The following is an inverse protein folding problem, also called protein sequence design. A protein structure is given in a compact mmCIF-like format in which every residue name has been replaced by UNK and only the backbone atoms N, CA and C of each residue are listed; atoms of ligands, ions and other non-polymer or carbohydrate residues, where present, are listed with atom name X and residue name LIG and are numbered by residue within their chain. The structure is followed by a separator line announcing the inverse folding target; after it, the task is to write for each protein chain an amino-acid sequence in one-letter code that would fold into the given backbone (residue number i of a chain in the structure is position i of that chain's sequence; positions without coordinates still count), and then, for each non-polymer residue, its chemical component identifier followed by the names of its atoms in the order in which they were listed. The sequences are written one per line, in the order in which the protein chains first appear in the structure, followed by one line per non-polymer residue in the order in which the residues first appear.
data_IF_751217668677
#
_entry.id   IF_751217668677
#
_cell.length_a   1.000
_cell.length_b   1.000
_cell.length_c   1.000
_cell.angle_alpha   90.00
_cell.angle_beta   90.00
_cell.angle_gamma   90.00
#
_symmetry.space_group_name_H-M   'P 1'
#
loop_
_entity.id
_entity.type
_entity.pdbx_description
1 polymer ?
#
# COMPACT_ATOMS: atom_id res chain seq x y z
N UNK A 1 -7.39 42.91 4.21
CA UNK A 1 -8.39 42.09 2.97
C UNK A 1 -7.43 42.14 1.78
N UNK A 2 -6.92 40.85 1.80
CA UNK A 2 -6.56 40.96 0.25
C UNK A 2 -7.56 39.78 -0.59
N UNK A 3 -7.98 39.89 -1.87
CA UNK A 3 -8.94 39.90 -2.36
C UNK A 3 -8.42 38.12 -3.32
N UNK A 4 -8.75 37.43 -2.97
CA UNK A 4 -8.72 36.47 -3.75
C UNK A 4 -9.27 36.40 -5.20
N UNK A 5 -8.20 36.55 -6.14
CA UNK A 5 -8.81 36.41 -7.30
C UNK A 5 -9.31 35.04 -8.14
N UNK A 6 -10.72 34.68 -8.18
CA UNK A 6 -10.87 33.44 -9.00
C UNK A 6 -10.24 33.44 -10.32
N UNK A 7 -9.78 32.61 -10.78
CA UNK A 7 -8.64 32.58 -12.14
C UNK A 7 -9.79 31.76 -12.67
N UNK A 8 -10.17 31.95 -13.69
CA UNK A 8 -11.43 31.22 -14.39
C UNK A 8 -10.76 29.97 -15.22
N UNK A 9 -11.40 29.40 -14.90
CA UNK A 9 -11.92 27.86 -15.78
C UNK A 9 -11.71 27.50 -16.98
N UNK A 10 -10.59 27.09 -17.38
CA UNK A 10 -10.65 26.71 -19.33
C UNK A 10 -10.94 25.85 -19.77
N UNK A 11 -12.25 25.89 -20.22
CA UNK A 11 -12.86 24.97 -20.68
C UNK A 11 -12.12 24.60 -22.11
N UNK A 12 -11.29 23.54 -22.56
CA UNK A 12 -10.67 23.25 -23.66
C UNK A 12 -11.62 21.84 -24.06
N UNK A 13 -12.65 22.21 -24.89
CA UNK A 13 -13.20 21.26 -25.60
C UNK A 13 -12.55 20.97 -26.92
N UNK A 14 -12.21 19.10 -26.84
CA UNK A 14 -12.82 18.40 -27.71
C UNK A 14 -13.70 17.76 -27.59
N UNK A 15 -14.54 18.09 -28.67
CA UNK A 15 -16.20 17.06 -29.30
C UNK A 15 -15.57 15.72 -29.55
N UNK A 16 -15.10 15.06 -29.19
CA UNK A 16 -15.70 13.50 -30.02
C UNK A 16 -17.01 12.83 -29.58
N UNK A 17 -18.10 13.17 -30.72
CA UNK A 17 -18.99 12.00 -30.70
C UNK A 17 -18.36 10.21 -30.91
N UNK A 18 -18.40 10.02 -29.77
CA UNK A 18 -18.75 8.51 -29.41
C UNK A 18 -18.19 8.13 -28.51
N UNK A 19 -18.56 8.11 -27.68
CA UNK A 19 -18.52 7.25 -26.01
C UNK A 19 -16.38 7.42 -26.03
N UNK A 20 -16.25 8.69 -25.94
CA UNK A 20 -14.45 9.08 -25.48
C UNK A 20 -14.07 9.13 -24.49
N UNK A 21 -13.08 9.43 -23.64
CA UNK A 21 -12.40 9.90 -22.48
C UNK A 21 -12.93 11.57 -22.74
N UNK A 22 -12.94 12.23 -21.63
CA UNK A 22 -13.48 13.09 -21.75
C UNK A 22 -12.35 14.24 -20.77
N UNK A 23 -12.13 15.16 -20.54
CA UNK A 23 -11.26 15.87 -19.58
C UNK A 23 -11.41 17.16 -19.03
N UNK A 24 -11.76 17.66 -18.19
CA UNK A 24 -12.11 18.50 -16.98
C UNK A 24 -10.58 19.13 -16.06
N UNK A 25 -10.30 20.30 -16.42
CA UNK A 25 -9.21 21.06 -15.88
C UNK A 25 -9.37 22.10 -14.96
N UNK A 26 -8.82 22.05 -13.76
CA UNK A 26 -8.54 23.03 -12.68
C UNK A 26 -7.02 23.62 -12.80
N UNK A 27 -6.41 24.66 -12.16
CA UNK A 27 -4.92 24.78 -12.18
C UNK A 27 -4.33 23.81 -10.89
N UNK A 28 -5.40 23.02 -10.10
CA UNK A 28 -4.87 22.16 -9.41
C UNK A 28 -5.48 21.05 -9.38
N UNK A 29 -6.46 20.28 -10.47
CA UNK A 29 -7.27 19.24 -10.70
C UNK A 29 -6.98 19.27 -11.79
N UNK A 30 -6.87 17.73 -12.62
CA UNK A 30 -7.58 17.10 -13.57
C UNK A 30 -8.13 15.90 -13.84
N UNK A 31 -9.73 16.03 -14.21
CA UNK A 31 -10.44 14.69 -13.91
C UNK A 31 -10.92 14.48 -15.42
N UNK A 32 -9.87 13.37 -15.66
CA UNK A 32 -10.72 12.12 -16.78
C UNK A 32 -11.36 11.44 -16.46
N UNK A 33 -12.79 11.34 -17.66
CA UNK A 33 -13.97 11.15 -17.13
C UNK A 33 -14.69 10.30 -18.15
N UNK A 34 -15.25 9.31 -17.93
CA UNK A 34 -16.06 8.90 -18.95
C UNK A 34 -17.73 8.03 -18.45
N UNK A 35 -18.85 8.29 -19.50
CA UNK A 35 -20.02 7.91 -18.50
C UNK A 35 -20.35 8.69 -17.07
N UNK A 36 -20.28 9.80 -17.16
CA UNK A 36 -20.61 10.85 -16.14
C UNK A 36 -20.81 12.14 -16.99
N UNK A 37 -22.24 13.01 -16.31
CA UNK A 37 -21.67 14.75 -16.49
C UNK A 37 -20.57 15.06 -16.55
N UNK A 38 -21.09 15.99 -17.43
CA UNK A 38 -19.70 17.33 -17.13
C UNK A 38 -19.44 17.72 -15.55
N UNK A 39 -21.30 18.32 -14.98
CA UNK A 39 -20.91 18.79 -13.87
C UNK A 39 -20.66 18.19 -12.57
N UNK A 40 -20.19 16.94 -12.99
CA UNK A 40 -20.00 15.87 -12.05
C UNK A 40 -18.30 15.89 -12.11
N UNK A 41 -17.63 15.91 -13.39
CA UNK A 41 -16.42 16.34 -13.54
C UNK A 41 -15.65 17.64 -12.60
N UNK A 42 -16.53 18.32 -13.22
CA UNK A 42 -16.10 19.63 -12.13
C UNK A 42 -16.60 19.42 -10.72
N UNK A 43 -17.01 19.08 -10.23
CA UNK A 43 -17.44 18.88 -8.92
C UNK A 43 -16.09 18.50 -8.42
N UNK A 44 -15.62 16.92 -8.92
CA UNK A 44 -14.70 16.15 -8.65
C UNK A 44 -13.21 17.24 -8.21
N UNK A 45 -13.19 18.24 -9.75
CA UNK A 45 -12.01 18.54 -10.13
C UNK A 45 -12.12 19.75 -8.56
N UNK A 46 -12.91 20.60 -8.43
CA UNK A 46 -12.90 21.86 -7.40
C UNK A 46 -12.72 21.09 -5.95
N UNK A 47 -13.59 20.34 -6.12
CA UNK A 47 -13.12 19.33 -4.51
C UNK A 47 -11.64 19.06 -3.83
N UNK A 48 -11.12 18.26 -5.23
CA UNK A 48 -10.24 17.80 -5.16
C UNK A 48 -9.11 18.74 -4.87
N UNK A 49 -8.96 20.05 -6.08
CA UNK A 49 -8.30 21.42 -5.63
C UNK A 49 -8.27 21.94 -4.39
N UNK A 50 -9.54 22.19 -3.67
CA UNK A 50 -9.73 22.13 -2.09
C UNK A 50 -9.20 21.64 -1.54
N UNK A 51 -9.80 20.02 -1.64
CA UNK A 51 -8.67 19.19 -0.25
C UNK A 51 -7.21 19.31 -0.45
N UNK A 52 -6.81 19.24 -1.72
CA UNK A 52 -5.19 19.47 -1.83
C UNK A 52 -4.73 20.84 -1.59
N UNK A 53 -5.41 21.87 -1.62
CA UNK A 53 -4.91 23.56 -0.98
C UNK A 53 -4.92 23.06 0.60
N UNK A 54 -6.22 22.52 1.18
CA UNK A 54 -6.10 22.44 2.86
C UNK A 54 -4.95 21.37 2.87
N UNK A 55 -4.78 20.37 2.30
CA UNK A 55 -3.63 19.45 2.87
C UNK A 55 -2.11 20.36 3.08
N UNK A 56 -2.17 21.21 2.21
CA UNK A 56 -0.32 22.01 1.72
C UNK A 56 -0.69 22.72 2.74
N UNK A 57 -1.75 24.08 2.96
CA UNK A 57 -2.12 25.34 3.95
C UNK A 57 -1.99 24.50 5.57
N UNK A 58 -2.62 23.97 5.88
CA UNK A 58 -3.10 23.27 6.96
C UNK A 58 -2.57 22.34 7.59
N UNK A 59 -2.20 20.95 6.66
CA UNK A 59 -1.30 19.88 7.44
C UNK A 59 0.14 20.07 6.91
N UNK A 60 0.55 20.94 6.35
CA UNK A 60 1.67 21.36 5.81
C UNK A 60 2.44 19.79 5.01
N UNK A 61 1.79 19.45 3.88
CA UNK A 61 2.02 18.00 3.16
C UNK A 61 2.56 18.75 2.32
N UNK A 62 3.47 18.07 1.83
CA UNK A 62 4.00 17.93 -0.02
C UNK A 62 3.07 17.30 -0.70
N UNK A 63 2.09 18.22 -1.71
CA UNK A 63 1.83 17.50 -2.54
C UNK A 63 2.02 17.86 -3.80
N UNK A 64 1.79 17.05 -5.12
CA UNK A 64 1.38 17.55 -6.58
C UNK A 64 1.35 18.55 -6.87
N UNK A 65 1.61 19.66 -7.42
CA UNK A 65 0.51 20.61 -7.74
C UNK A 65 -0.78 20.59 -8.80
N UNK A 66 -0.92 19.11 -9.38
CA UNK A 66 -2.13 18.74 -10.17
C UNK A 66 -2.22 17.32 -9.50
N UNK A 67 -3.76 17.42 -9.17
CA UNK A 67 -3.90 16.08 -8.69
C UNK A 67 -4.88 15.25 -9.91
N UNK A 68 -4.58 14.02 -10.65
CA UNK A 68 -5.22 13.97 -11.54
C UNK A 68 -6.29 12.55 -11.24
N UNK A 69 -7.42 12.80 -11.47
CA UNK A 69 -8.56 12.09 -11.22
C UNK A 69 -8.86 11.49 -12.57
N UNK A 70 -9.05 9.77 -12.58
CA UNK A 70 -9.36 9.19 -13.49
C UNK A 70 -10.65 8.53 -13.15
N UNK A 71 -12.14 9.16 -13.70
CA UNK A 71 -13.41 8.30 -13.06
C UNK A 71 -13.93 7.33 -14.61
N UNK A 72 -14.18 6.27 -14.09
CA UNK A 72 -15.04 4.92 -15.02
C UNK A 72 -16.32 4.42 -14.43
N UNK A 73 -17.23 4.55 -15.10
CA UNK A 73 -18.46 3.80 -15.16
C UNK A 73 -18.47 2.32 -15.55
N UNK A 74 -18.63 1.63 -14.27
CA UNK A 74 -18.86 0.06 -14.84
C UNK A 74 -19.88 -0.25 -14.09
N UNK A 75 -21.36 -1.11 -15.06
CA UNK A 75 -21.80 -1.74 -13.91
C UNK A 75 -21.87 -3.23 -13.27
N UNK A 76 -21.10 -3.43 -13.72
CA UNK A 76 -20.20 -4.78 -13.38
C UNK A 76 -19.27 -4.38 -12.04
N UNK A 77 -18.86 -3.48 -11.53
CA UNK A 77 -18.07 -3.57 -10.85
C UNK A 77 -18.88 -2.80 -9.55
N UNK A 78 -18.19 -2.69 -8.06
CA UNK A 78 -18.54 -2.02 -7.01
C UNK A 78 -17.74 -0.58 -6.79
N UNK A 79 -18.86 0.53 -6.62
CA UNK A 79 -17.73 1.86 -6.35
C UNK A 79 -16.68 1.24 -5.38
N UNK A 80 -15.98 2.19 -6.53
CA UNK A 80 -14.19 1.90 -5.29
C UNK A 80 -13.54 2.97 -5.96
N UNK A 81 -12.75 3.90 -4.93
CA UNK A 81 -11.96 4.75 -4.86
C UNK A 81 -10.59 4.45 -4.40
N UNK A 82 -9.41 4.65 -5.13
CA UNK A 82 -8.18 4.85 -4.66
C UNK A 82 -6.71 5.16 -5.69
N UNK A 83 -6.21 5.87 -4.84
CA UNK A 83 -4.52 5.82 -5.67
C UNK A 83 -3.68 5.48 -6.04
N UNK A 84 -2.56 5.81 -6.90
CA UNK A 84 -1.69 5.13 -7.19
C UNK A 84 -0.47 5.06 -6.48
N UNK A 85 -0.17 6.06 -5.15
CA UNK A 85 1.06 6.37 -4.85
C UNK A 85 1.53 7.86 -5.11
N UNK A 86 1.34 8.44 -6.22
CA UNK A 86 2.03 9.38 -6.53
C UNK A 86 0.87 10.21 -7.12
N UNK A 87 0.10 10.49 -8.12
CA UNK A 87 -0.88 11.97 -8.15
C UNK A 87 -2.10 11.87 -8.49
N UNK A 88 -2.79 10.67 -9.05
CA UNK A 88 -3.74 10.31 -9.30
C UNK A 88 -4.57 9.21 -8.35
N UNK A 89 -5.83 9.65 -8.80
CA UNK A 89 -7.06 8.89 -8.27
C UNK A 89 -7.95 8.37 -8.83
N UNK A 90 -8.57 6.83 -8.66
CA UNK A 90 -9.56 6.24 -9.35
C UNK A 90 -10.53 6.17 -8.76
N UNK A 91 -11.71 6.71 -9.72
CA UNK A 91 -12.87 6.29 -9.17
C UNK A 91 -13.79 5.40 -10.12
N UNK A 92 -14.10 4.41 -9.60
CA UNK A 92 -15.38 3.48 -10.58
C UNK A 92 -16.41 3.65 -10.14
N UNK A 93 -17.71 3.90 -10.72
CA UNK A 93 -18.93 3.69 -10.37
C UNK A 93 -19.54 2.77 -11.29
N UNK A 94 -21.13 2.63 -10.99
CA UNK A 94 -21.71 1.66 -11.65
C UNK A 94 -22.71 2.20 -12.46
N UNK A 95 -23.00 3.17 -12.26
CA UNK A 95 -23.89 4.44 -13.41
C UNK A 95 -23.66 4.85 -13.11
N UNK A 96 -24.12 6.91 -13.95
CA UNK A 96 -24.12 7.95 -13.75
C UNK A 96 -24.94 8.39 -12.71
N UNK A 97 -26.03 7.48 -12.32
CA UNK A 97 -27.39 7.78 -11.41
C UNK A 97 -26.54 7.65 -10.38
N UNK A 98 -25.44 7.10 -9.58
CA UNK A 98 -25.05 6.64 -8.52
C UNK A 98 -24.19 7.97 -7.99
N UNK A 99 -24.08 8.68 -9.32
CA UNK A 99 -23.44 10.35 -9.26
C UNK A 99 -24.35 11.68 -8.69
N UNK A 100 -25.37 10.94 -9.41
CA UNK A 100 -26.71 12.07 -9.62
C UNK A 100 -27.79 12.05 -8.57
N UNK A 101 -27.18 10.96 -6.95
CA UNK A 101 -28.43 11.27 -5.90
C UNK A 101 -27.19 11.81 -4.86
N UNK A 102 -26.92 12.59 -4.48
CA UNK A 102 -26.16 13.14 -3.34
C UNK A 102 -25.88 12.25 -2.18
N UNK A 103 -27.45 12.18 -1.86
CA UNK A 103 -27.42 11.96 -0.62
C UNK A 103 -26.73 10.16 0.25
N UNK A 104 -26.78 9.60 -1.17
CA UNK A 104 -25.98 7.77 -0.64
C UNK A 104 -24.28 7.86 -1.12
N UNK A 105 -24.11 8.17 -2.40
CA UNK A 105 -23.09 8.49 -3.19
C UNK A 105 -21.97 9.48 -2.93
N UNK A 106 -22.93 10.81 -3.19
CA UNK A 106 -21.80 11.67 -3.30
C UNK A 106 -20.93 11.99 -1.69
N UNK A 107 -21.68 11.98 -0.60
CA UNK A 107 -20.66 12.08 0.57
C UNK A 107 -19.55 10.99 0.30
N UNK A 108 -20.06 10.47 0.18
CA UNK A 108 -18.74 8.94 0.12
C UNK A 108 -17.37 9.61 -0.87
N UNK A 109 -17.70 9.80 -2.14
CA UNK A 109 -17.07 10.02 -3.09
C UNK A 109 -15.94 11.67 -2.55
N UNK A 110 -16.33 12.62 -2.00
CA UNK A 110 -16.10 14.06 -1.19
C UNK A 110 -15.43 13.50 -0.01
N UNK A 111 -15.37 12.69 0.32
CA UNK A 111 -14.83 12.14 2.20
C UNK A 111 -13.98 11.06 1.66
N UNK A 112 -14.19 10.37 0.59
CA UNK A 112 -13.34 9.34 -0.15
C UNK A 112 -12.02 10.21 -1.00
N UNK A 113 -12.18 11.53 -1.79
CA UNK A 113 -11.22 11.84 -1.84
C UNK A 113 -10.34 12.41 -1.04
N UNK A 114 -11.25 13.24 -0.07
CA UNK A 114 -10.01 13.57 0.77
C UNK A 114 -9.25 12.42 1.96
N UNK A 115 -9.71 11.32 1.70
CA UNK A 115 -8.93 10.34 2.39
C UNK A 115 -7.98 9.78 2.02
N UNK A 116 -8.25 9.84 0.30
CA UNK A 116 -6.92 9.28 -0.78
C UNK A 116 -6.33 10.31 -0.59
N UNK A 117 -6.75 11.86 -0.77
CA UNK A 117 -5.38 12.69 -0.63
C UNK A 117 -4.68 12.40 0.87
N UNK A 118 -5.45 11.93 2.07
CA UNK A 118 -4.87 11.57 3.02
C UNK A 118 -3.41 10.70 2.94
N UNK A 119 -3.89 9.70 2.09
CA UNK A 119 -2.77 8.35 1.98
C UNK A 119 -1.92 8.97 1.00
N UNK A 120 -2.16 9.96 -0.24
CA UNK A 120 -0.68 10.73 -1.00
C UNK A 120 0.01 11.33 0.10
N UNK A 121 -0.43 11.94 0.73
CA UNK A 121 0.16 12.78 1.47
C UNK A 121 1.77 11.98 2.18
N UNK A 122 1.11 10.70 3.09
CA UNK A 122 1.98 9.69 3.51
C UNK A 122 2.98 8.99 3.07
N UNK A 123 2.55 8.70 1.79
CA UNK A 123 3.41 8.03 0.89
C UNK A 123 4.21 8.72 -0.26
N UNK A 124 4.27 10.35 0.18
CA UNK A 124 5.04 11.30 -0.31
C UNK A 124 6.09 11.22 0.26
N UNK A 125 5.89 11.31 2.08
CA UNK A 125 6.66 11.72 3.21
C UNK A 125 7.68 9.87 3.19
N UNK A 126 6.73 9.29 3.62
CA UNK A 126 6.77 7.51 3.75
C UNK A 126 7.33 7.04 2.56
N UNK A 127 8.02 6.91 1.91
CA UNK A 127 8.76 6.29 0.66
C UNK A 127 8.26 4.53 1.28
N UNK A 128 8.81 4.17 1.80
CA UNK A 128 8.44 2.21 2.59
C UNK A 128 7.50 2.75 3.99
N UNK A 129 6.46 2.15 3.21
CA UNK A 129 5.60 2.07 4.74
C UNK A 129 4.91 1.05 4.99
N UNK A 130 5.72 -0.07 4.55
CA UNK A 130 5.74 -1.41 4.83
C UNK A 130 5.24 -1.68 6.37
N UNK A 131 6.25 -0.64 7.23
CA UNK A 131 6.01 -0.98 8.68
C UNK A 131 5.01 -0.57 9.18
N UNK A 132 4.08 0.27 8.94
CA UNK A 132 2.63 0.79 9.50
C UNK A 132 1.88 -0.28 8.84
N UNK A 133 0.78 -0.77 9.85
CA UNK A 133 -0.03 -2.12 9.81
C UNK A 133 -1.38 -1.24 8.86
N UNK A 134 -1.83 -1.95 7.96
CA UNK A 134 -2.96 -1.77 7.01
C UNK A 134 -4.04 -0.89 7.97
N UNK A 135 -4.06 -1.19 9.21
CA UNK A 135 -4.99 -0.37 10.36
C UNK A 135 -4.50 0.87 10.03
N UNK A 136 -3.08 0.70 10.42
CA UNK A 136 -2.80 2.46 10.54
C UNK A 136 -2.42 3.01 9.59
N UNK A 137 -2.37 2.50 8.31
CA UNK A 137 -2.27 3.50 7.14
C UNK A 137 -3.71 3.76 6.87
N UNK A 138 -4.75 3.22 6.86
CA UNK A 138 -6.02 3.39 7.13
C UNK A 138 -6.46 4.32 7.91
N UNK A 139 -6.11 4.29 9.25
CA UNK A 139 -6.82 5.06 10.48
C UNK A 139 -6.03 6.34 9.79
N UNK A 140 -4.64 6.62 9.38
CA UNK A 140 -4.29 7.97 9.18
C UNK A 140 -5.22 8.40 7.99
N UNK A 141 -5.29 7.59 7.12
CA UNK A 141 -5.83 8.68 5.47
C UNK A 141 -7.46 8.84 6.52
N UNK A 142 -8.27 8.23 7.02
CA UNK A 142 -9.31 8.41 7.50
C UNK A 142 -9.03 9.74 8.53
N UNK A 143 -7.97 9.81 9.51
CA UNK A 143 -7.65 11.32 9.90
C UNK A 143 -7.73 12.23 9.29
N UNK A 144 -6.85 12.13 8.41
CA UNK A 144 -6.40 13.46 7.43
C UNK A 144 -7.42 13.57 6.37
N UNK A 145 -8.18 12.74 5.91
CA UNK A 145 -9.42 12.87 5.22
C UNK A 145 -10.33 13.36 5.88
N UNK A 146 -10.45 13.61 7.22
CA UNK A 146 -11.84 14.13 8.22
C UNK A 146 -11.43 15.57 8.54
N UNK A 147 -9.82 15.73 8.49
CA UNK A 147 -9.10 17.27 8.76
C UNK A 147 -9.62 18.45 7.81
N UNK A 148 -9.14 17.72 6.60
CA UNK A 148 -9.22 18.06 5.35
C UNK A 148 -10.71 18.51 4.75
N UNK A 149 -11.67 17.48 4.93
CA UNK A 149 -12.78 17.79 4.83
C UNK A 149 -13.77 18.99 5.74
N UNK A 150 -13.53 18.49 7.09
CA UNK A 150 -13.39 20.50 7.88
C UNK A 150 -13.16 21.50 7.23
N UNK A 151 -11.92 21.28 6.59
CA UNK A 151 -11.03 22.14 6.08
C UNK A 151 -12.10 23.39 4.75
N UNK A 152 -12.62 22.42 3.98
CA UNK A 152 -13.47 22.17 2.63
C UNK A 152 -14.81 23.30 3.73
N UNK A 153 -15.03 22.30 4.45
CA UNK A 153 -16.53 22.89 5.01
C UNK A 153 -16.40 24.31 5.74
N UNK A 154 -14.97 24.22 6.47
CA UNK A 154 -14.89 26.22 6.95
C UNK A 154 -15.21 26.77 5.35
N UNK A 155 -14.43 26.71 4.20
CA UNK A 155 -14.50 27.26 3.56
C UNK A 155 -15.53 27.38 2.67
N UNK A 156 -17.03 26.98 2.73
CA UNK A 156 -18.49 26.44 2.26
C UNK A 156 -18.85 27.81 3.31
N UNK A 157 -18.61 27.34 4.47
CA UNK A 157 -18.97 28.60 5.28
C UNK A 157 -19.23 30.26 5.18
N UNK A 158 -17.50 30.31 4.63
CA UNK A 158 -17.34 31.53 3.85
C UNK A 158 -18.15 31.95 2.51
N UNK A 159 -18.18 31.13 2.07
CA UNK A 159 -19.21 31.20 0.98
C UNK A 159 -18.38 30.50 -0.70
N UNK A 160 -16.92 30.41 0.23
CA UNK A 160 -15.96 29.96 -1.17
C UNK A 160 -16.15 28.63 -1.54
N UNK A 161 -17.57 28.31 -1.55
CA UNK A 161 -17.78 26.57 -2.30
C UNK A 161 -19.84 27.07 -2.59
N UNK A 162 -19.90 25.96 -3.90
CA UNK A 162 -21.29 26.37 -4.40
C UNK A 162 -22.22 25.49 -3.51
N UNK A 163 -22.89 25.66 -3.06
CA UNK A 163 -24.06 25.47 -2.24
C UNK A 163 -25.13 24.32 -2.52
N UNK A 164 -24.48 23.86 -3.91
CA UNK A 164 -25.36 22.55 -4.49
C UNK A 164 -24.11 21.21 -4.04
N UNK A 165 -23.13 21.20 -3.27
CA UNK A 165 -22.36 20.38 -2.67
C UNK A 165 -22.68 19.88 -1.42
N UNK A 166 -24.18 20.44 -0.87
CA UNK A 166 -24.23 20.59 0.97
C UNK A 166 -24.28 19.05 1.32
N UNK A 167 -24.04 17.88 0.79
CA UNK A 167 -23.82 16.70 1.13
C UNK A 167 -22.62 15.88 1.68
N UNK A 168 -21.98 17.27 2.45
CA UNK A 168 -20.51 16.88 2.89
C UNK A 168 -20.75 16.77 4.59
N UNK A 169 -21.64 17.05 4.74
CA UNK A 169 -21.77 17.23 6.36
C UNK A 169 -22.23 15.34 6.91
N UNK A 170 -22.75 14.80 5.94
CA UNK A 170 -23.44 13.24 5.97
C UNK A 170 -21.68 12.33 6.91
N UNK A 171 -20.48 12.47 5.77
CA UNK A 171 -19.26 11.64 5.82
C UNK A 171 -18.97 11.97 7.37
N UNK A 172 -18.93 12.98 7.40
CA UNK A 172 -18.17 12.92 8.93
C UNK A 172 -19.02 12.58 10.50
N UNK A 173 -20.03 12.96 10.18
CA UNK A 173 -20.79 12.18 11.04
C UNK A 173 -21.04 10.93 11.72
N UNK A 174 -20.84 10.21 10.76
CA UNK A 174 -20.12 8.18 10.31
C UNK A 174 -18.88 8.56 10.96
N UNK A 175 -18.11 9.54 11.16
CA UNK A 175 -16.87 8.38 11.63
C UNK A 175 -16.93 9.01 12.84
N UNK A 176 -17.49 10.19 12.96
CA UNK A 176 -17.79 10.88 14.83
C UNK A 176 -18.49 9.69 15.46
N UNK A 177 -19.42 9.31 14.84
CA UNK A 177 -20.38 7.97 15.60
C UNK A 177 -19.29 6.58 15.85
N UNK A 178 -18.91 6.43 14.82
CA UNK A 178 -17.91 5.21 15.40
C UNK A 178 -16.53 5.60 16.26
N UNK A 179 -16.00 6.63 16.15
CA UNK A 179 -15.37 7.08 17.15
C UNK A 179 -15.76 7.25 18.64
N UNK A 180 -16.66 7.23 18.85
CA UNK A 180 -17.81 6.79 20.17
C UNK A 180 -18.07 5.66 20.59
N UNK A 181 -18.17 4.65 19.75
CA UNK A 181 -18.75 3.67 20.00
C UNK A 181 -17.33 2.69 21.12
N UNK A 182 -17.55 2.28 22.39
CA UNK A 182 -16.68 1.77 23.61
C UNK A 182 -16.25 0.73 22.88
N UNK A 183 -16.79 0.06 22.21
CA UNK A 183 -15.60 -1.40 21.28
C UNK A 183 -15.36 -1.10 19.87
N UNK A 184 -14.00 -0.17 19.55
CA UNK A 184 -13.84 -0.07 18.09
C UNK A 184 -13.23 -1.28 17.88
N UNK A 185 -13.59 -1.10 15.42
CA UNK A 185 -12.50 -1.78 15.46
C UNK A 185 -11.18 -1.40 14.99
N UNK A 186 -10.39 -2.50 15.05
CA UNK A 186 -8.73 -1.94 14.60
C UNK A 186 -8.40 -0.89 13.86
N UNK A 187 -9.52 -0.31 12.77
CA UNK A 187 -9.17 0.56 12.19
C UNK A 187 -9.92 1.57 12.62
N UNK A 188 -11.05 1.85 13.59
CA UNK A 188 -11.41 3.02 14.42
C UNK A 188 -10.18 3.33 15.51
N UNK A 189 -9.67 2.37 16.03
CA UNK A 189 -8.62 2.32 17.13
C UNK A 189 -7.45 2.91 16.39
N UNK A 190 -7.11 2.69 15.29
CA UNK A 190 -5.84 3.42 14.51
C UNK A 190 -6.10 4.99 13.96
N UNK A 191 -7.45 5.33 13.98
CA UNK A 191 -8.03 6.58 13.98
C UNK A 191 -8.12 7.68 15.24
N UNK A 192 -8.25 6.85 16.20
CA UNK A 192 -8.32 7.28 17.62
C UNK A 192 -6.66 7.89 17.91
N UNK A 193 -5.68 6.67 17.95
CA UNK A 193 -4.54 7.13 18.34
C UNK A 193 -3.86 8.50 17.17
N UNK A 194 -4.36 8.43 15.95
CA UNK A 194 -3.75 9.79 15.19
C UNK A 194 -4.29 11.19 15.91
N UNK A 195 -5.71 10.46 16.27
CA UNK A 195 -5.99 11.85 16.68
C UNK A 195 -5.31 12.17 18.22
N UNK A 196 -5.43 11.42 18.89
CA UNK A 196 -4.37 11.85 20.22
C UNK A 196 -3.12 12.40 20.00
N UNK A 197 -2.46 11.59 19.11
CA UNK A 197 -1.17 12.20 18.94
C UNK A 197 -1.07 13.55 18.37
N UNK A 198 -2.81 14.17 17.45
CA UNK A 198 -2.46 15.16 17.07
C UNK A 198 -2.63 16.37 17.87
N UNK A 199 -3.19 15.55 18.92
CA UNK A 199 -3.47 16.55 20.57
C UNK A 199 -2.10 16.87 21.39
N UNK A 200 -1.21 16.01 20.83
CA UNK A 200 -0.15 16.15 22.23
C UNK A 200 0.68 17.00 20.99
N UNK A 201 1.06 16.37 19.80
CA UNK A 201 1.96 17.18 18.92
C UNK A 201 1.56 18.27 17.93
N UNK A 202 0.44 18.05 17.88
CA UNK A 202 -0.21 19.13 16.75
C UNK A 202 -0.35 18.53 15.38
N UNK A 203 -1.37 18.81 14.51
CA UNK A 203 -1.69 18.53 13.18
C UNK A 203 -0.50 18.29 12.55
N UNK A 204 0.68 20.01 12.21
CA UNK A 204 2.07 20.10 11.96
C UNK A 204 3.24 19.06 12.32
N UNK A 205 2.97 18.91 13.81
CA UNK A 205 3.78 17.86 14.24
C UNK A 205 4.13 16.82 14.03
N UNK A 206 2.75 16.44 13.48
CA UNK A 206 2.76 15.03 13.10
C UNK A 206 3.69 14.80 11.72
N UNK A 207 3.66 15.61 11.00
CA UNK A 207 4.12 15.82 9.64
C UNK A 207 5.58 15.50 9.85
N UNK A 208 5.72 16.66 10.90
CA UNK A 208 7.55 17.01 11.58
C UNK A 208 8.18 15.30 11.87
N UNK A 209 6.91 14.63 12.56
CA UNK A 209 7.39 13.46 13.07
C UNK A 209 7.75 12.36 11.69
N UNK A 210 6.57 12.16 11.02
CA UNK A 210 7.00 11.75 9.72
C UNK A 210 8.38 11.68 8.77
N UNK A 211 8.71 12.61 8.34
CA UNK A 211 9.59 13.58 7.94
C UNK A 211 11.06 13.26 8.63
N UNK A 212 11.10 13.22 9.80
CA UNK A 212 12.07 12.65 10.66
C UNK A 212 12.31 11.23 10.83
N UNK A 213 11.01 10.53 10.57
CA UNK A 213 10.90 8.88 10.60
C UNK A 213 11.28 8.54 9.13
N UNK A 214 10.78 8.96 7.90
CA UNK A 214 11.30 8.80 6.52
C UNK A 214 12.53 9.13 6.42
N UNK A 215 13.76 10.09 7.03
CA UNK A 215 15.01 10.33 6.81
C UNK A 215 15.88 9.30 8.07
N UNK A 216 15.10 8.42 8.84
CA UNK A 216 15.72 7.96 9.77
C UNK A 216 16.26 6.52 8.95
N UNK A 217 17.46 5.92 9.58
CA UNK A 217 17.77 4.65 9.15
C UNK A 217 16.74 3.58 10.32
N UNK A 218 16.00 2.63 9.49
CA UNK A 218 15.12 2.09 9.81
C UNK A 218 15.55 0.91 10.17
N UNK A 219 15.59 0.67 11.57
CA UNK A 219 15.77 -1.04 12.04
C UNK A 219 15.06 -2.47 11.08
N UNK A 220 15.34 -2.84 10.39
CA UNK A 220 14.04 -4.32 10.00
C UNK A 220 13.44 -4.96 11.30
N UNK A 221 14.28 -4.86 12.69
CA UNK A 221 13.97 -5.81 13.41
C UNK A 221 13.19 -5.00 14.23
N UNK A 222 13.30 -3.81 14.43
CA UNK A 222 12.21 -2.72 15.39
C UNK A 222 12.43 -1.53 14.58
N UNK A 223 11.36 -1.61 13.49
CA UNK A 223 10.57 -0.37 13.06
C UNK A 223 9.95 0.59 13.56
N UNK A 224 9.19 -0.02 14.98
CA UNK A 224 9.31 1.01 15.91
C UNK A 224 9.84 2.13 16.53
N UNK A 225 10.87 1.52 16.79
CA UNK A 225 12.11 2.11 17.52
C UNK A 225 12.48 3.88 16.76
N UNK A 226 12.45 3.54 15.26
CA UNK A 226 12.64 4.53 14.32
C UNK A 226 11.52 5.50 14.52
N UNK A 227 10.22 5.49 14.75
CA UNK A 227 9.28 6.14 14.79
C UNK A 227 9.36 6.92 16.00
N UNK A 228 9.38 5.89 17.14
CA UNK A 228 9.17 6.63 18.39
C UNK A 228 10.82 7.79 18.31
N UNK A 229 11.84 7.62 17.92
CA UNK A 229 12.87 8.24 17.63
C UNK A 229 12.46 9.87 17.05
N UNK A 230 11.82 9.63 16.26
CA UNK A 230 11.31 10.83 15.35
C UNK A 230 10.22 11.13 16.38
N UNK A 231 9.09 10.80 17.26
CA UNK A 231 8.25 11.06 17.92
C UNK A 231 9.30 11.87 19.04
N UNK A 232 10.01 11.79 20.23
CA UNK A 232 11.00 12.04 20.89
C UNK A 232 11.96 13.74 19.95
N UNK A 233 12.39 13.63 18.75
CA UNK A 233 12.66 14.97 18.54
C UNK A 233 11.89 16.09 18.22
N UNK A 234 10.38 15.56 17.96
CA UNK A 234 9.53 16.67 18.03
C UNK A 234 8.99 17.63 19.30
N UNK A 235 8.65 16.45 20.50
CA UNK A 235 8.29 16.63 21.83
C UNK A 235 8.70 15.60 22.37
N UNK A 236 9.10 16.20 23.40
CA UNK A 236 9.68 15.63 25.20
C UNK A 236 8.19 15.47 25.74
N UNK A 237 7.48 14.74 25.73
CA UNK A 237 6.29 14.62 26.71
C UNK A 237 6.02 13.47 27.53
N UNK A 238 5.84 13.22 28.54
CA UNK A 238 5.24 11.87 29.09
C UNK A 238 4.51 11.04 28.41
N UNK A 239 2.93 12.29 27.57
CA UNK A 239 1.82 11.77 27.17
C UNK A 239 2.23 11.15 25.37
N UNK A 240 3.58 10.86 25.60
CA UNK A 240 4.02 9.90 23.69
C UNK A 240 4.49 8.87 24.38
N UNK A 241 5.18 8.40 25.59
CA UNK A 241 5.24 7.64 25.76
C UNK A 241 4.13 6.54 26.13
N UNK A 242 3.17 7.14 26.81
CA UNK A 242 1.87 6.45 27.02
C UNK A 242 1.29 6.13 25.57
N UNK A 243 1.13 6.67 25.01
CA UNK A 243 0.38 7.03 23.09
C UNK A 243 1.29 5.84 22.60
N UNK A 244 2.67 6.30 23.14
CA UNK A 244 3.81 5.10 22.31
C UNK A 244 2.72 3.60 22.94
N UNK A 245 2.98 3.39 24.09
CA UNK A 245 2.89 2.25 24.06
C UNK A 245 1.09 1.57 23.79
N UNK A 246 0.25 2.52 23.65
CA UNK A 246 -1.56 2.04 23.06
C UNK A 246 -0.98 1.85 21.89
N UNK A 247 0.02 2.51 20.91
CA UNK A 247 0.11 3.02 19.30
C UNK A 247 0.67 1.65 18.78
N UNK A 248 1.86 1.58 19.28
CA UNK A 248 2.36 0.86 18.71
C UNK A 248 2.25 -0.55 18.30
N UNK A 249 1.45 -1.26 19.13
CA UNK A 249 1.02 -2.75 18.84
C UNK A 249 -0.20 -2.51 17.61
N UNK A 250 -0.87 -1.51 17.67
CA UNK A 250 -1.85 -1.18 16.64
C UNK A 250 -1.42 -0.48 15.16
N UNK A 251 -0.31 0.26 15.35
CA UNK A 251 -0.08 1.20 14.37
C UNK A 251 1.40 0.36 13.32
N UNK A 252 2.13 -0.25 14.45
CA UNK A 252 3.55 -0.67 14.27
C UNK A 252 3.60 -2.17 13.31
N UNK A 253 4.15 -2.81 12.68
CA UNK A 253 4.11 -3.71 11.84
C UNK A 253 4.98 -4.53 12.77
N UNK A 254 5.03 -5.09 13.95
CA UNK A 254 5.97 -5.85 14.67
C UNK A 254 6.32 -6.73 13.88
N UNK A 255 7.50 -7.42 13.22
CA UNK A 255 7.88 -8.52 12.72
C UNK A 255 8.28 -9.55 14.11
N UNK A 256 7.34 -10.60 14.08
CA UNK A 256 7.25 -11.58 15.57
C UNK A 256 9.09 -12.17 15.42
N UNK A 257 9.54 -11.72 16.58
CA UNK A 257 10.70 -12.96 16.63
C UNK A 257 10.93 -14.00 16.18
N UNK A 258 10.35 -14.92 14.55
CA UNK A 258 10.71 -15.85 15.06
C UNK A 258 11.54 -16.49 15.52
N UNK A 259 11.14 -18.16 16.30
CA UNK A 259 12.17 -18.95 17.35
C UNK A 259 13.17 -19.47 16.37
N UNK A 260 13.22 -19.46 14.98
CA UNK A 260 14.18 -19.55 13.96
C UNK A 260 14.59 -18.65 13.82
N UNK A 261 16.77 -18.23 14.28
CA UNK A 261 17.40 -17.40 14.07
C UNK A 261 17.91 -17.61 12.75
N UNK A 262 17.70 -16.24 11.67
CA UNK A 262 18.32 -16.83 10.55
C UNK A 262 19.98 -16.56 10.52
N UNK A 263 20.42 -18.16 9.77
CA UNK A 263 21.98 -17.27 9.79
C UNK A 263 22.18 -16.87 8.06
N UNK A 264 22.97 -16.28 7.94
CA UNK A 264 23.78 -16.15 6.93
C UNK A 264 24.62 -16.98 6.46
N UNK A 265 24.98 -17.49 5.03
CA UNK A 265 26.99 -17.86 4.74
C UNK A 265 26.90 -17.18 3.86
N UNK A 266 28.21 -16.95 3.95
CA UNK A 266 29.06 -16.07 2.60
C UNK A 266 29.03 -17.68 0.97
N UNK A 267 28.61 -17.24 0.02
CA UNK A 267 28.83 -18.05 -1.03
C UNK A 267 29.73 -18.60 -1.24
N UNK A 268 30.93 -18.68 -1.10
CA UNK A 268 32.00 -19.58 -0.90
C UNK A 268 31.98 -21.01 0.18
N UNK A 269 31.42 -20.46 1.23
CA UNK A 269 30.72 -21.69 2.13
C UNK A 269 29.66 -22.77 1.83
N UNK A 270 29.41 -22.77 0.71
CA UNK A 270 28.13 -23.27 0.03
C UNK A 270 29.04 -24.68 -0.78
N UNK A 271 27.76 -26.02 -0.92
CA UNK A 271 28.45 -26.75 -1.69
C UNK A 271 28.91 -26.75 -2.83
N UNK A 272 27.84 -26.27 -3.54
CA UNK A 272 27.48 -25.82 -4.72
C UNK A 272 26.97 -26.78 -5.90
N UNK A 273 26.51 -27.32 -4.88
CA UNK A 273 24.97 -28.36 -4.91
C UNK A 273 24.00 -28.14 -5.07
N UNK A 274 23.51 -27.36 -5.67
CA UNK A 274 22.29 -27.09 -5.84
C UNK A 274 20.95 -27.81 -5.85
N UNK A 275 19.84 -27.67 -4.85
CA UNK A 275 18.31 -28.60 -5.11
C UNK A 275 17.22 -27.21 -5.44
N UNK A 276 16.70 -27.26 -6.39
CA UNK A 276 15.37 -27.04 -6.73
C UNK A 276 14.42 -27.70 -6.42
N UNK A 277 13.34 -27.00 -6.03
CA UNK A 277 11.89 -27.64 -5.65
C UNK A 277 11.04 -26.21 -5.76
N UNK A 278 9.84 -27.32 -6.22
CA UNK A 278 9.04 -26.72 -7.01
C UNK A 278 7.40 -27.89 -6.46
N UNK A 279 6.46 -26.78 -6.39
CA UNK A 279 4.88 -27.85 -6.57
C UNK A 279 4.30 -27.52 -7.86
N UNK A 280 4.74 -26.81 -8.77
CA UNK A 280 4.23 -26.62 -10.01
C UNK A 280 4.27 -27.54 -11.04
N UNK A 281 3.37 -27.83 -12.04
CA UNK A 281 4.35 -28.66 -13.08
C UNK A 281 4.73 -28.18 -14.41
N UNK A 282 4.79 -26.85 -14.48
CA UNK A 282 5.95 -26.06 -14.90
C UNK A 282 4.76 -25.54 -16.17
N UNK A 283 3.74 -25.45 -16.76
CA UNK A 283 2.19 -25.18 -17.13
C UNK A 283 1.63 -24.45 -17.09
N UNK A 284 1.27 -23.25 -17.64
CA UNK A 284 0.77 -22.02 -16.91
C UNK A 284 -0.71 -22.40 -17.04
N UNK A 285 -1.67 -22.24 -16.46
CA UNK A 285 -2.81 -22.04 -16.65
C UNK A 285 -3.52 -20.95 -16.74
N UNK A 286 -2.87 -20.43 -15.90
CA UNK A 286 -3.96 -18.86 -15.59
C UNK A 286 -2.73 -17.69 -15.25
N UNK A 287 -2.64 -16.65 -14.77
CA UNK A 287 -1.90 -15.65 -13.81
C UNK A 287 -2.81 -14.97 -12.87
N UNK A 288 -2.16 -14.24 -12.10
CA UNK A 288 -2.86 -13.28 -11.08
C UNK A 288 -2.41 -12.51 -10.75
N UNK A 289 -2.59 -11.20 -10.26
CA UNK A 289 -2.05 -10.13 -10.10
C UNK A 289 -2.85 -9.66 -8.57
N UNK A 290 -2.08 -9.51 -7.41
CA UNK A 290 -2.93 -9.77 -5.82
C UNK A 290 -2.92 -8.23 -5.29
N UNK A 291 -4.12 -6.64 -5.20
CA UNK A 291 -3.76 -6.41 -4.59
C UNK A 291 -4.33 -5.95 -3.36
N UNK A 292 -3.12 -5.67 -2.32
CA UNK A 292 -3.62 -6.02 -1.04
C UNK A 292 -3.22 -7.12 -0.27
N UNK A 293 -2.62 -7.52 -0.80
CA UNK A 293 -1.98 -9.03 -0.85
C UNK A 293 -0.99 -9.81 -1.51
N UNK A 294 -0.28 -10.81 -1.20
CA UNK A 294 0.78 -11.63 -1.82
C UNK A 294 0.66 -12.92 -2.67
N UNK A 295 1.38 -13.43 -3.24
CA UNK A 295 1.42 -14.80 -3.47
C UNK A 295 2.58 -15.12 -2.69
N UNK A 296 1.55 -16.64 -2.11
CA UNK A 296 2.70 -17.57 -1.25
C UNK A 296 2.63 -19.32 -1.58
N UNK A 297 4.17 -19.72 -1.45
CA UNK A 297 3.67 -21.16 -1.29
C UNK A 297 4.35 -22.02 -0.08
N UNK A 298 4.13 -22.70 0.31
CA UNK A 298 4.76 -23.53 1.44
C UNK A 298 5.62 -24.46 1.37
N UNK A 299 6.99 -24.47 1.78
CA UNK A 299 7.69 -25.44 0.78
C UNK A 299 8.01 -26.70 2.32
N UNK A 300 7.94 -28.08 2.54
CA UNK A 300 9.05 -28.82 3.27
C UNK A 300 10.24 -29.23 2.37
N UNK A 301 11.51 -29.35 3.20
CA UNK A 301 12.37 -30.25 2.86
C UNK A 301 12.77 -31.24 3.95
N UNK A 302 14.04 -32.06 3.49
CA UNK A 302 14.30 -32.91 3.95
C UNK A 302 14.59 -32.06 4.94
N UNK A 303 15.35 -33.28 6.09
CA UNK A 303 15.86 -32.66 7.56
C UNK A 303 17.61 -32.41 6.59
N UNK A 304 18.20 -31.51 7.55
CA UNK A 304 19.79 -30.82 7.83
C UNK A 304 19.16 -29.83 7.64
N UNK A 305 20.65 -29.17 7.31
CA UNK A 305 20.99 -27.51 7.00
C UNK A 305 20.72 -27.02 5.94
N UNK A 306 19.86 -26.35 5.43
CA UNK A 306 19.79 -26.04 4.11
C UNK A 306 19.68 -23.88 4.21
N UNK A 307 20.02 -23.84 3.24
CA UNK A 307 20.14 -22.60 2.89
C UNK A 307 19.23 -22.01 1.72
N UNK A 308 18.70 -20.68 1.38
CA UNK A 308 17.47 -20.45 0.77
C UNK A 308 18.95 -19.78 -0.22
N UNK A 309 18.97 -20.08 -1.39
CA UNK A 309 20.28 -19.36 -2.60
C UNK A 309 19.28 -18.38 -3.43
N UNK A 310 17.94 -18.70 -4.00
CA UNK A 310 17.40 -18.12 -5.11
C UNK A 310 15.71 -18.44 -4.76
N UNK A 311 15.48 -17.65 -5.48
CA UNK A 311 13.76 -17.47 -6.38
C UNK A 311 13.95 -17.50 -7.26
N UNK A 312 12.37 -18.52 -7.86
CA UNK A 312 12.39 -18.18 -9.65
C UNK A 312 10.97 -17.87 -9.61
N UNK A 313 10.19 -16.85 -10.42
CA UNK A 313 9.20 -16.08 -10.11
C UNK A 313 8.39 -15.96 -11.81
N UNK A 314 7.50 -17.12 -11.93
CA UNK A 314 7.39 -16.92 -13.79
C UNK A 314 5.72 -15.67 -13.99
N UNK A 315 6.38 -14.88 -14.60
CA UNK A 315 5.45 -13.95 -14.50
C UNK A 315 5.81 -12.51 -15.66
N UNK A 316 5.13 -11.56 -15.50
CA UNK A 316 5.18 -10.43 -16.36
C UNK A 316 4.38 -9.19 -15.60
N UNK A 317 5.84 -8.29 -15.64
CA UNK A 317 5.07 -6.94 -15.51
C UNK A 317 4.16 -6.44 -16.27
N UNK A 318 2.74 -5.30 -15.74
CA UNK A 318 1.71 -4.97 -16.47
C UNK A 318 1.58 -3.37 -15.98
N UNK A 319 1.20 -2.29 -16.61
CA UNK A 319 1.40 -1.14 -16.08
C UNK A 319 2.04 0.07 -17.28
N UNK A 320 2.71 0.97 -16.68
CA UNK A 320 3.60 2.05 -17.31
C UNK A 320 4.88 0.97 -18.18
N UNK A 321 5.70 1.56 -19.32
CA UNK A 321 6.58 1.32 -20.47
C UNK A 321 7.55 1.02 -19.51
N UNK A 322 8.31 2.31 -18.98
CA UNK A 322 9.20 1.73 -17.77
C UNK A 322 8.38 1.56 -16.69
N UNK A 323 9.68 0.29 -16.12
CA UNK A 323 9.58 0.05 -14.36
C UNK A 323 9.46 0.52 -13.30
N UNK A 324 8.94 0.37 -12.32
CA UNK A 324 8.48 1.28 -11.33
C UNK A 324 10.35 0.97 -10.72
N UNK A 325 10.50 2.42 -10.39
CA UNK A 325 12.00 2.42 -9.27
C UNK A 325 10.94 2.02 -8.19
N UNK A 326 10.40 1.34 -7.75
CA UNK A 326 10.56 0.45 -6.62
C UNK A 326 10.85 -0.64 -6.37
N UNK A 327 10.85 -1.45 -5.02
CA UNK A 327 11.45 -2.71 -4.87
C UNK A 327 9.87 -3.62 -4.80
N UNK A 328 10.10 -4.68 -5.06
CA UNK A 328 9.30 -6.02 -4.74
C UNK A 328 9.86 -6.48 -3.64
N UNK A 329 9.19 -7.31 -2.82
CA UNK A 329 9.83 -8.01 -1.85
C UNK A 329 9.51 -9.63 -1.77
N UNK A 330 10.55 -10.34 -1.77
CA UNK A 330 10.56 -12.00 -1.36
C UNK A 330 11.17 -12.35 0.21
N UNK A 331 9.99 -12.46 0.79
CA UNK A 331 10.06 -13.23 2.25
C UNK A 331 10.68 -14.53 2.23
N UNK A 332 10.82 -14.83 3.50
CA UNK A 332 11.04 -15.71 3.58
C UNK A 332 10.72 -15.93 4.91
N UNK A 333 9.20 -16.86 5.20
CA UNK A 333 8.69 -16.97 6.63
C UNK A 333 8.50 -18.39 6.88
N UNK A 334 8.15 -18.22 7.89
CA UNK A 334 7.91 -19.57 9.22
C UNK A 334 6.65 -19.91 8.36
N UNK A 335 6.21 -21.67 8.99
CA UNK A 335 4.87 -22.05 8.53
C UNK A 335 3.52 -21.05 8.95
N UNK A 336 3.13 -20.01 10.05
CA UNK A 336 2.76 -19.62 10.16
C UNK A 336 2.62 -17.83 9.98
N UNK A 337 3.35 -17.49 8.30
CA UNK A 337 3.83 -16.58 8.12
C UNK A 337 4.31 -15.18 8.48
N UNK A 338 4.94 -15.67 9.68
CA UNK A 338 6.10 -14.83 10.35
C UNK A 338 7.63 -14.73 9.46
N UNK A 339 7.93 -13.26 9.96
CA UNK A 339 9.22 -12.60 9.03
C UNK A 339 10.44 -13.46 9.21
N UNK A 340 11.43 -14.61 8.68
CA UNK A 340 12.32 -15.00 9.10
C UNK A 340 13.13 -13.54 8.50
N UNK A 341 13.25 -13.71 6.89
CA UNK A 341 14.01 -12.89 6.26
C UNK A 341 13.35 -12.08 5.05
N UNK A 342 14.11 -10.40 4.79
CA UNK A 342 13.30 -9.84 3.67
C UNK A 342 14.00 -9.87 2.63
N UNK A 343 13.82 -10.00 1.32
CA UNK A 343 15.16 -10.03 0.35
C UNK A 343 14.16 -8.94 -0.75
N UNK A 344 14.42 -7.50 -0.89
CA UNK A 344 14.04 -6.32 -2.14
C UNK A 344 14.66 -7.07 -3.03
N UNK A 345 13.61 -6.49 -4.70
CA UNK A 345 14.32 -6.96 -5.72
C UNK A 345 13.93 -5.95 -6.29
N UNK A 346 14.24 -5.21 -7.27
CA UNK A 346 14.11 -4.55 -8.20
C UNK A 346 12.65 -5.13 -8.92
N UNK A 347 11.63 -4.12 -9.15
CA UNK A 347 10.35 -3.96 -10.74
C UNK A 347 11.01 -4.66 -11.79
N UNK A 348 12.45 -4.06 -12.13
CA UNK A 348 13.21 -4.02 -13.84
C UNK A 348 13.37 -5.63 -14.22
N UNK A 349 13.60 -6.59 -13.12
CA UNK A 349 13.58 -8.06 -13.36
C UNK A 349 12.51 -8.13 -14.92
N UNK A 350 11.08 -8.14 -14.08
CA UNK A 350 9.94 -8.07 -14.82
C UNK A 350 9.56 -7.70 -15.74
N UNK A 351 9.89 -8.10 -17.06
CA UNK A 351 9.16 -7.21 -18.24
C UNK A 351 7.81 -7.53 -18.77
N UNK A 352 7.20 -6.68 -19.73
CA UNK A 352 6.30 -6.46 -19.82
C UNK A 352 6.00 -7.68 -21.05
N UNK A 353 4.49 -7.99 -21.44
CA UNK A 353 4.25 -9.16 -22.50
C UNK A 353 4.23 -10.23 -22.07
N UNK A 354 4.34 -10.98 -22.62
CA UNK A 354 4.49 -12.66 -21.95
C UNK A 354 5.62 -12.78 -20.69
N UNK A 355 4.77 -13.87 -20.02
CA UNK A 355 4.95 -14.47 -18.56
C UNK A 355 6.33 -15.15 -19.10
N UNK A 356 7.30 -14.87 -18.13
CA UNK A 356 8.69 -15.83 -18.31
C UNK A 356 9.04 -15.99 -16.91
N UNK A 357 10.11 -16.74 -16.83
CA UNK A 357 11.11 -16.63 -15.38
C UNK A 357 11.76 -16.10 -15.48
N UNK A 358 11.50 -15.32 -14.01
CA UNK A 358 12.99 -14.64 -13.62
C UNK A 358 13.42 -15.13 -12.52
N UNK A 359 14.55 -14.87 -12.14
CA UNK A 359 15.40 -15.72 -11.26
C UNK A 359 16.12 -14.45 -10.73
N UNK A 360 15.88 -14.67 -9.03
CA UNK A 360 16.29 -13.31 -8.23
C UNK A 360 17.40 -14.89 -7.26
N UNK A 361 18.81 -14.33 -7.24
CA UNK A 361 19.76 -14.90 -5.97
C UNK A 361 19.28 -13.67 -5.16
N UNK A 362 19.38 -14.91 -3.91
CA UNK A 362 18.81 -14.06 -2.84
C UNK A 362 20.47 -14.57 -2.02
N UNK A 363 20.59 -13.18 -0.72
CA UNK A 363 21.84 -13.76 0.45
C UNK A 363 21.35 -15.23 0.96
N UNK A 364 22.52 -16.37 0.67
CA UNK A 364 21.93 -17.43 1.57
C UNK A 364 21.51 -17.45 3.13
N UNK A 365 21.16 -17.71 3.43
CA UNK A 365 19.50 -17.88 4.58
C UNK A 365 19.30 -18.53 4.56
N UNK A 366 19.90 -19.71 6.44
CA UNK A 366 19.21 -20.94 6.47
C UNK A 366 18.16 -20.78 6.44
N UNK A 367 17.13 -22.09 6.19
CA UNK A 367 15.82 -22.03 6.27
C UNK A 367 15.33 -23.20 7.56
N UNK A 368 14.14 -23.27 8.10
CA UNK A 368 13.44 -24.44 8.82
C UNK A 368 13.33 -25.37 7.82
N UNK A 369 12.54 -26.59 8.59
CA UNK A 369 12.37 -27.86 7.64
C UNK A 369 10.59 -27.52 6.91
N UNK A 370 9.89 -26.56 7.67
CA UNK A 370 9.03 -25.89 6.99
C UNK A 370 9.35 -24.35 6.65
N UNK A 371 8.39 -24.04 5.90
CA UNK A 371 9.01 -22.77 5.29
C UNK A 371 7.72 -21.95 4.69
N UNK A 372 7.51 -20.70 4.16
CA UNK A 372 7.01 -19.95 3.41
C UNK A 372 7.61 -19.16 2.43
N UNK A 373 7.90 -19.12 1.35
CA UNK A 373 7.91 -18.10 0.58
C UNK A 373 7.06 -16.94 0.03
N UNK A 374 6.88 -15.64 0.38
CA UNK A 374 6.03 -14.69 0.32
C UNK A 374 6.46 -14.11 -0.91
N UNK A 375 5.40 -13.51 -1.74
CA UNK A 375 6.05 -12.65 -2.79
C UNK A 375 5.11 -11.56 -2.81
N UNK A 376 5.30 -10.45 -2.35
CA UNK A 376 4.80 -9.26 -2.58
C UNK A 376 5.27 -7.70 -3.86
N UNK A 377 4.47 -7.56 -4.70
CA UNK A 377 4.60 -6.64 -5.54
C UNK A 377 3.64 -5.53 -5.68
N UNK A 378 3.13 -5.15 -4.28
CA UNK A 378 2.61 -4.04 -4.27
C UNK A 378 1.73 -3.17 -5.15
N UNK A 379 0.44 -4.06 -5.94
CA UNK A 379 0.43 -3.86 -7.15
C UNK A 379 -0.89 -3.13 -7.17
N UNK A 380 -1.08 -2.05 -8.17
CA UNK A 380 -2.08 -0.70 -8.62
C UNK A 380 -2.68 -1.01 -9.65
N UNK A 381 -3.33 -0.19 -10.29
CA UNK A 381 -3.96 -0.54 -11.39
C UNK A 381 -3.32 0.06 -12.83
N UNK A 382 -1.84 0.66 -12.47
CA UNK A 382 -1.04 0.77 -12.95
C UNK A 382 0.51 0.21 -12.99
N UNK A 383 0.72 -0.08 -12.52
CA UNK A 383 1.77 -1.27 -11.88
C UNK A 383 1.53 -2.49 -10.86
N UNK A 384 2.44 -3.46 -11.53
CA UNK A 384 2.09 -4.98 -10.64
C UNK A 384 2.72 -6.11 -11.42
N UNK A 385 2.61 -7.14 -11.44
CA UNK A 385 3.51 -7.96 -11.86
C UNK A 385 2.10 -9.71 -12.12
N UNK A 386 2.05 -9.87 -13.02
CA UNK A 386 1.08 -10.77 -13.08
C UNK A 386 2.21 -12.52 -12.47
N UNK A 387 1.52 -13.06 -11.66
CA UNK A 387 2.43 -14.41 -11.13
C UNK A 387 1.35 -15.40 -11.90
N UNK A 388 1.94 -16.42 -12.60
CA UNK A 388 1.59 -17.82 -13.31
C UNK A 388 1.00 -18.86 -12.28
N UNK A 389 0.08 -19.44 -12.25
CA UNK A 389 -0.32 -20.42 -11.69
C UNK A 389 -0.68 -21.83 -12.53
N UNK A 390 -0.26 -22.69 -12.32
CA UNK A 390 -1.04 -24.07 -13.42
C UNK A 390 -2.18 -24.18 -12.40
N UNK A 391 -3.10 -25.75 -12.63
CA UNK A 391 -4.01 -26.54 -12.13
C UNK A 391 -3.63 -27.79 -11.31
N UNK A 392 -2.48 -28.08 -10.84
CA UNK A 392 -2.13 -29.04 -10.44
C UNK A 392 -2.63 -29.27 -9.32
N UNK A 393 -2.83 -28.22 -8.17
CA UNK A 393 -3.37 -27.81 -6.74
C UNK A 393 -2.65 -29.02 -5.75
N UNK A 394 -1.26 -28.76 -5.84
CA UNK A 394 -0.60 -29.29 -4.35
C UNK A 394 -0.74 -28.70 -2.98
N UNK A 395 -1.96 -28.23 -3.05
CA UNK A 395 -2.42 -27.45 -1.53
C UNK A 395 -1.34 -26.39 -0.51
N UNK A 396 -0.34 -26.09 -1.41
CA UNK A 396 1.17 -25.45 -0.89
C UNK A 396 0.52 -23.86 -1.26
N UNK A 397 0.12 -23.94 -2.61
CA UNK A 397 -0.23 -22.18 -2.42
C UNK A 397 -1.24 -21.72 -2.16
N UNK A 398 -0.96 -20.33 -1.78
CA UNK A 398 -1.79 -19.73 -0.72
C UNK A 398 -1.62 -17.49 -1.37
N UNK A 399 -2.75 -16.91 -1.00
CA UNK A 399 -3.03 -15.70 -0.70
C UNK A 399 -2.36 -15.47 -0.32
N UNK A 400 -0.92 -14.35 0.16
CA UNK A 400 -0.77 -13.83 1.89
C UNK A 400 0.57 -13.31 1.56
N UNK A 401 0.54 -12.34 2.60
CA UNK A 401 2.07 -11.61 2.82
C UNK A 401 2.25 -12.11 4.18
N UNK A 402 3.92 -11.92 4.09
CA UNK A 402 4.72 -11.86 5.08
C UNK A 402 4.05 -11.21 6.55
N UNK A 403 3.64 -11.56 7.39
CA UNK A 403 2.61 -11.44 8.78
C UNK A 403 1.71 -11.33 8.90
N UNK A 404 0.95 -11.61 7.84
CA UNK A 404 -0.48 -12.07 8.01
C UNK A 404 -1.12 -13.38 7.85
N UNK A 405 -2.30 -13.67 7.78
CA UNK A 405 -2.76 -14.41 7.81
C UNK A 405 -3.49 -15.43 6.42
N UNK A 406 -2.26 -16.01 5.22
CA UNK A 406 -2.32 -16.91 4.69
C UNK A 406 -4.12 -17.76 4.44
N UNK A 407 -4.34 -17.47 2.99
CA UNK A 407 -5.77 -17.76 2.58
C UNK A 407 -5.23 -18.96 1.69
N UNK A 408 -5.34 -20.42 1.36
CA UNK A 408 -5.53 -21.08 0.37
C UNK A 408 -5.91 -20.85 -0.78
N UNK A 409 -4.74 -20.91 -1.75
CA UNK A 409 -5.29 -20.50 -3.27
C UNK A 409 -5.71 -21.60 -4.11
N UNK A 410 -7.09 -21.77 -4.00
CA UNK A 410 -7.63 -23.10 -4.87
C UNK A 410 -7.58 -23.06 -6.57
N UNK A 411 -7.13 -22.37 -7.14
CA UNK A 411 -6.96 -22.41 -8.23
C UNK A 411 -5.60 -23.39 -8.74
N UNK A 412 -4.90 -24.08 -8.09
CA UNK A 412 -3.84 -24.51 -8.48
C UNK A 412 -2.70 -24.02 -7.86
N UNK A 413 -1.47 -24.60 -7.90
CA UNK A 413 -0.02 -24.10 -7.87
C UNK A 413 0.56 -22.44 -8.15
N UNK A 414 0.82 -21.68 -7.76
CA UNK A 414 1.71 -20.76 -8.16
C UNK A 414 3.48 -21.22 -8.54
N UNK A 415 3.16 -20.73 -9.71
CA UNK A 415 4.82 -20.93 -10.48
C UNK A 415 5.83 -20.03 -9.61
N UNK A 416 5.97 -20.66 -8.90
CA UNK A 416 7.26 -19.83 -7.89
C UNK A 416 8.21 -21.03 -7.25
N UNK A 417 9.44 -21.02 -7.69
CA UNK A 417 10.15 -22.43 -7.10
C UNK A 417 11.48 -21.66 -6.43
N UNK A 418 12.00 -22.20 -5.86
CA UNK A 418 13.12 -22.20 -4.94
C UNK A 418 14.06 -22.89 -5.00
N UNK A 419 15.79 -22.42 -4.65
CA UNK A 419 16.77 -22.84 -4.47
C UNK A 419 17.29 -22.89 -3.68
N UNK A 420 17.41 -24.04 -3.31
CA UNK A 420 18.86 -24.32 -2.13
C UNK A 420 19.95 -25.05 -2.24
N UNK A 421 20.83 -24.66 -1.23
CA UNK A 421 22.28 -25.26 -0.57
C UNK A 421 22.33 -25.30 0.64
N UNK A 422 23.30 -26.23 0.96
CA UNK A 422 24.20 -26.76 1.91
C UNK A 422 25.09 -26.11 2.00
N UNK A 423 25.75 -26.52 3.12
CA UNK A 423 26.95 -25.59 3.49
C UNK A 423 28.02 -26.93 3.07
N UNK A 424 29.28 -26.58 2.29
CA UNK A 424 30.16 -27.61 2.55
C UNK A 424 30.21 -28.07 3.47
N UNK A 425 30.30 -29.61 3.57
CA UNK A 425 30.66 -30.57 4.87
C UNK A 425 32.11 -30.39 5.09
N UNK A 426 32.69 -29.47 5.95
CA UNK A 426 33.53 -29.12 6.70
C UNK A 426 34.48 -30.79 6.41
N UNK A 427 35.08 -30.96 5.97
CA UNK A 427 36.08 -32.05 5.59
C UNK A 427 36.35 -32.62 7.31
N UNK A 428 35.97 -33.82 7.59
CA UNK A 428 35.26 -34.32 9.05
C UNK A 428 36.67 -34.24 9.79
N UNK A 429 36.76 -33.50 10.53
CA UNK A 429 38.00 -33.30 11.74
C UNK A 429 38.69 -34.10 11.53
N UNK A 430 39.75 -33.71 11.08
CA UNK A 430 41.33 -34.31 11.01
C UNK A 430 41.58 -34.67 12.37
N UNK A 431 41.49 -35.81 12.85
CA UNK A 431 41.92 -35.88 14.34
C UNK A 431 43.33 -35.03 14.16
N UNK A 432 43.28 -34.18 15.49
CA UNK A 432 44.48 -33.50 16.17
C UNK A 432 45.37 -34.42 16.11
N UNK A 433 46.85 -34.21 15.64
CA UNK A 433 47.40 -35.64 15.89
C UNK A 433 48.57 -34.82 17.15
#
# INVERSE_FOLDING_TARGET
MKRFVIVGAYLIFSSFANGGEQVYRTDNAVVTYSGIGIEYAEALAQTTGAARAIAVRHCDFDMPDTIKITVRSDPKQRVRLFNDGNDRLYLTVRTAKDLSKPSESGVFHIYGICHEIGHLAMYRIIRDHSWITSDGAEGWAHYIGSRIVDGVYAQKKEGLWPDKYDYLADGTARLKKQLDEPNPSGLIKAVRLWIELADIVGDKGIVTVFKAWASADVDPADPGAALRKALLTVKTDKRIDQWWNKAEPVLVFKRPKSGFVARTAEPKELSGQPMDLAYDDGRQAGKSSIAGSGHAVRFTIPGGSWYLTGVRIYGSRYGYPAPPKEVFHIWLCDSDFKTIADFPQPYEKFKRGNPRWVNSTLKPTNVPNEFIICVGFNPTGTKGVYVGYDESGSGNSFTGLAGTKGRTFNKGDWLIRIRLDQLKTADALRPIK
#
